data_IF_163139541119
#
_entry.id   IF_163139541119
#
_cell.length_a   1.000
_cell.length_b   1.000
_cell.length_c   1.000
_cell.angle_alpha   90.00
_cell.angle_beta   90.00
_cell.angle_gamma   90.00
#
_symmetry.space_group_name_H-M   'P 1'
#
loop_
_entity.id
_entity.type
_entity.pdbx_description
1 polymer ?
#
# COMPACT_ATOMS: atom_id res chain seq x y z
N UNK A 1 6.16 32.79 10.46
CA UNK A 1 6.63 32.56 9.06
C UNK A 1 7.20 33.58 8.15
N UNK A 2 8.82 33.72 7.43
CA UNK A 2 9.03 34.31 6.61
C UNK A 2 9.80 33.01 5.47
N UNK A 3 8.48 33.30 4.34
CA UNK A 3 9.25 32.54 3.02
C UNK A 3 10.41 33.26 2.87
N UNK A 4 11.91 32.49 2.83
CA UNK A 4 13.25 32.64 1.68
C UNK A 4 13.12 32.46 0.58
N UNK A 5 13.31 32.91 -0.17
CA UNK A 5 14.01 32.52 -1.82
C UNK A 5 15.50 31.34 -1.60
N UNK A 6 15.30 29.81 -2.43
CA UNK A 6 15.46 28.85 -2.69
C UNK A 6 16.96 29.06 -2.26
N UNK A 7 17.66 28.21 -1.31
CA UNK A 7 19.19 28.18 -0.99
C UNK A 7 19.95 26.68 -1.50
N UNK A 8 20.82 26.65 -1.83
CA UNK A 8 21.20 25.51 -1.98
C UNK A 8 21.98 24.87 -0.74
N UNK A 9 20.96 23.61 -0.90
CA UNK A 9 21.20 22.51 0.57
C UNK A 9 22.49 22.18 0.77
N UNK A 10 23.68 22.58 0.30
CA UNK A 10 25.41 22.08 0.63
C UNK A 10 25.71 23.39 1.87
N UNK A 11 24.92 24.36 2.04
CA UNK A 11 25.22 25.45 2.78
C UNK A 11 24.34 25.70 3.85
N UNK A 12 23.62 24.66 4.20
CA UNK A 12 22.74 24.76 5.64
C UNK A 12 23.68 24.03 6.81
N UNK A 13 24.47 24.85 8.02
CA UNK A 13 25.09 24.47 8.75
C UNK A 13 24.22 23.25 9.53
N UNK A 14 25.08 22.13 10.06
CA UNK A 14 24.57 21.14 10.63
C UNK A 14 23.99 21.34 12.05
N UNK A 15 24.69 22.40 12.85
CA UNK A 15 24.46 22.58 13.70
C UNK A 15 22.91 23.68 14.14
N UNK A 16 22.54 23.99 13.96
CA UNK A 16 21.19 24.69 14.11
C UNK A 16 20.18 24.24 14.23
N UNK A 17 18.84 24.47 15.24
CA UNK A 17 17.81 23.54 15.28
C UNK A 17 17.08 24.38 14.35
N UNK A 18 16.91 23.85 12.90
CA UNK A 18 16.37 23.51 11.58
C UNK A 18 15.32 22.53 11.76
N UNK A 19 14.34 22.93 11.73
CA UNK A 19 13.14 21.72 11.37
C UNK A 19 13.38 22.06 9.64
N UNK A 20 13.53 20.57 8.82
CA UNK A 20 13.78 20.34 7.32
C UNK A 20 12.69 19.32 6.76
N UNK A 21 12.02 19.68 6.11
CA UNK A 21 11.54 18.62 5.10
C UNK A 21 12.27 18.11 4.19
N UNK A 22 13.46 17.56 4.26
CA UNK A 22 14.70 17.11 3.30
C UNK A 22 13.51 15.82 2.51
N UNK A 23 13.21 16.32 0.99
CA UNK A 23 13.20 15.01 0.24
C UNK A 23 14.76 14.86 -0.73
N UNK A 24 15.38 13.58 0.51
CA UNK A 24 16.86 13.30 -0.30
C UNK A 24 16.77 12.47 -1.24
N UNK A 25 16.97 12.28 -2.21
CA UNK A 25 17.29 11.45 -3.23
C UNK A 25 18.76 10.95 -2.81
N UNK A 26 19.13 9.42 -1.88
CA UNK A 26 20.69 9.58 -1.42
C UNK A 26 21.79 9.02 -2.88
N UNK A 27 22.64 10.14 -2.97
CA UNK A 27 23.37 9.72 -4.61
C UNK A 27 24.25 8.54 -4.01
N UNK A 28 24.18 7.60 -4.96
CA UNK A 28 25.07 6.63 -5.77
C UNK A 28 26.37 6.07 -5.10
N UNK A 29 27.01 5.55 -4.36
CA UNK A 29 28.34 4.97 -4.46
C UNK A 29 28.19 3.81 -3.73
N UNK A 30 27.97 2.55 -4.40
CA UNK A 30 29.00 1.04 -3.78
C UNK A 30 28.02 0.12 -4.87
N UNK A 31 28.53 -0.36 -6.25
CA UNK A 31 28.61 -0.93 -6.98
C UNK A 31 27.96 -3.06 -6.31
N UNK A 32 27.50 -3.70 -6.33
CA UNK A 32 27.46 -4.85 -6.18
C UNK A 32 26.22 -5.49 -5.08
N UNK A 33 25.09 -4.76 -4.89
CA UNK A 33 24.32 -5.16 -3.84
C UNK A 33 22.88 -4.74 -4.17
N UNK A 34 21.48 -5.27 -4.31
CA UNK A 34 20.27 -4.88 -5.20
C UNK A 34 19.84 -3.93 -4.52
N UNK A 35 19.61 -2.66 -5.91
CA UNK A 35 19.96 -1.08 -5.50
C UNK A 35 18.41 -1.37 -4.85
N UNK A 36 17.74 -0.72 -3.56
CA UNK A 36 16.52 -0.26 -3.09
C UNK A 36 17.19 0.71 -2.75
N UNK A 37 16.34 1.99 -3.73
CA UNK A 37 16.50 3.30 -3.53
C UNK A 37 14.96 4.11 -3.07
N UNK A 38 15.42 4.59 -1.40
CA UNK A 38 14.08 4.95 -0.68
C UNK A 38 14.06 6.13 -0.70
N UNK A 39 12.65 6.18 -0.45
CA UNK A 39 12.25 7.78 0.03
C UNK A 39 12.54 8.04 1.20
N UNK A 40 12.80 8.45 2.20
CA UNK A 40 12.63 8.69 3.42
C UNK A 40 12.70 10.27 3.85
N UNK A 41 10.43 9.93 4.21
CA UNK A 41 10.61 11.28 5.27
C UNK A 41 11.28 11.16 6.68
N UNK A 42 11.87 11.36 7.18
CA UNK A 42 12.74 11.77 8.85
C UNK A 42 11.86 13.20 9.46
N UNK A 43 11.06 12.55 10.51
CA UNK A 43 10.60 12.97 10.99
C UNK A 43 11.09 12.81 12.69
N UNK A 44 12.53 13.80 13.68
CA UNK A 44 12.99 13.44 14.51
C UNK A 44 12.32 14.66 15.47
N UNK A 45 12.10 14.07 16.78
CA UNK A 45 12.26 15.15 18.19
C UNK A 45 12.49 14.44 19.15
N UNK A 46 14.04 14.47 19.28
CA UNK A 46 14.76 13.72 20.43
C UNK A 46 14.62 12.55 20.70
N UNK A 47 13.28 11.83 21.14
CA UNK A 47 13.25 10.92 22.11
C UNK A 47 12.17 9.91 20.81
N UNK A 48 11.83 10.34 20.33
CA UNK A 48 10.64 9.07 19.14
C UNK A 48 11.11 9.49 17.42
N UNK A 49 10.38 8.45 17.07
CA UNK A 49 10.56 8.29 15.48
C UNK A 49 9.27 7.99 14.49
N UNK A 50 9.01 8.40 13.80
CA UNK A 50 7.62 8.02 12.51
C UNK A 50 8.49 8.20 11.13
N UNK A 51 8.24 7.03 10.76
CA UNK A 51 8.96 6.82 9.37
C UNK A 51 7.07 6.80 8.43
N UNK A 52 7.35 8.15 7.34
CA UNK A 52 6.93 7.73 5.59
C UNK A 52 7.45 7.43 4.47
N UNK A 53 7.48 6.43 3.88
CA UNK A 53 8.39 5.68 2.99
C UNK A 53 6.92 5.48 2.13
N UNK A 54 7.49 5.82 0.55
CA UNK A 54 6.30 6.02 -0.05
C UNK A 54 7.80 5.43 -1.85
N UNK A 55 7.60 4.26 -2.41
CA UNK A 55 8.79 3.85 -3.35
C UNK A 55 8.51 4.53 -4.45
N UNK A 56 9.42 4.93 -5.05
CA UNK A 56 10.34 4.90 -6.83
C UNK A 56 11.23 5.30 -7.35
N UNK A 57 10.91 4.70 -8.49
CA UNK A 57 12.34 4.52 -9.53
C UNK A 57 13.04 5.66 -9.68
N UNK A 58 14.22 6.41 -9.27
CA UNK A 58 14.58 7.50 -10.48
C UNK A 58 16.14 6.91 -11.23
N UNK A 59 16.09 7.68 -12.40
CA UNK A 59 16.60 8.01 -13.38
C UNK A 59 17.17 9.21 -13.22
N UNK A 60 18.71 9.37 -13.53
CA UNK A 60 19.81 9.93 -13.24
C UNK A 60 19.81 11.75 -13.50
N UNK A 61 19.00 12.67 -13.79
CA UNK A 61 18.83 14.01 -14.03
C UNK A 61 17.81 14.72 -13.56
N UNK A 62 17.45 14.45 -12.27
CA UNK A 62 16.33 15.63 -11.74
C UNK A 62 17.64 16.63 -10.02
N UNK A 63 17.05 17.79 -10.68
CA UNK A 63 17.26 18.41 -9.54
C UNK A 63 16.21 18.09 -7.86
N UNK A 64 16.56 17.83 -7.54
CA UNK A 64 16.02 17.71 -5.85
C UNK A 64 14.82 19.03 -5.99
N UNK A 65 13.44 18.99 -6.00
CA UNK A 65 12.62 19.90 -5.76
C UNK A 65 12.02 19.62 -4.18
N UNK A 66 12.12 20.35 -3.06
CA UNK A 66 12.09 19.98 -1.65
C UNK A 66 11.17 21.55 -1.48
N UNK A 67 10.50 21.46 -0.53
CA UNK A 67 10.02 22.28 0.42
C UNK A 67 10.59 22.18 1.71
N UNK A 68 11.05 23.51 2.04
CA UNK A 68 12.15 23.62 3.38
C UNK A 68 11.40 24.68 4.37
N UNK A 69 10.66 24.38 5.11
CA UNK A 69 9.61 25.18 6.22
C UNK A 69 10.50 25.92 7.19
N UNK A 70 11.06 26.69 7.70
CA UNK A 70 11.85 27.26 8.69
C UNK A 70 10.93 27.81 9.79
N UNK A 71 10.87 27.56 11.14
CA UNK A 71 10.28 28.09 12.23
C UNK A 71 10.04 27.29 13.14
N UNK A 72 10.48 28.23 14.49
CA UNK A 72 10.28 27.70 16.15
C UNK A 72 8.81 27.21 15.61
N UNK A 73 8.16 26.45 16.81
CA UNK A 73 7.37 26.10 17.13
C UNK A 73 7.35 25.97 18.90
N UNK A 74 6.20 26.54 19.87
CA UNK A 74 6.46 26.68 20.88
C UNK A 74 5.87 25.73 21.59
N UNK A 75 4.64 25.04 20.93
CA UNK A 75 3.72 23.56 21.38
C UNK A 75 3.54 23.34 19.81
N UNK A 76 3.14 21.84 19.85
CA UNK A 76 2.72 21.31 18.54
C UNK A 76 1.09 20.45 19.25
N UNK A 77 0.21 20.86 18.74
CA UNK A 77 -1.21 20.43 18.78
C UNK A 77 -1.44 18.94 17.73
N UNK A 78 -1.81 17.97 18.38
CA UNK A 78 -2.45 16.70 17.46
C UNK A 78 -3.42 17.62 16.27
N UNK A 79 -3.32 18.70 16.43
CA UNK A 79 -4.65 19.30 14.76
C UNK A 79 -3.37 19.44 14.33
N UNK A 80 -1.67 19.80 14.32
CA UNK A 80 -0.87 21.00 13.67
C UNK A 80 -0.15 19.66 13.17
N UNK A 81 -0.36 18.45 13.41
CA UNK A 81 0.62 17.01 13.15
C UNK A 81 -0.21 16.63 12.09
N UNK A 82 -1.47 16.50 12.55
CA UNK A 82 -2.17 15.63 11.44
C UNK A 82 -2.43 17.19 10.00
N UNK A 83 -2.49 17.92 10.30
CA UNK A 83 -2.33 19.24 9.09
C UNK A 83 -1.29 19.05 8.10
N UNK A 84 -0.31 18.36 8.97
CA UNK A 84 1.48 18.79 8.08
C UNK A 84 1.47 17.32 7.38
N UNK A 85 1.10 16.17 7.94
CA UNK A 85 0.63 15.39 6.98
C UNK A 85 0.14 14.90 6.06
N UNK A 86 -1.32 15.36 6.16
CA UNK A 86 -2.09 15.69 4.87
C UNK A 86 -1.43 16.73 3.76
N UNK A 87 -0.89 18.24 3.87
CA UNK A 87 -0.15 18.74 3.46
C UNK A 87 1.11 18.00 3.04
N UNK A 88 1.99 17.16 3.39
CA UNK A 88 3.11 16.29 3.02
C UNK A 88 2.52 15.11 1.54
N UNK A 89 1.57 14.63 2.04
CA UNK A 89 0.86 13.68 1.50
C UNK A 89 0.33 14.35 -0.07
N UNK A 90 -0.39 15.63 0.14
CA UNK A 90 -0.56 16.54 -1.19
C UNK A 90 0.54 16.81 -1.71
N UNK A 91 1.40 17.30 -1.20
CA UNK A 91 2.88 17.79 -1.89
C UNK A 91 3.69 16.45 -2.73
N UNK A 92 3.82 15.27 -1.92
CA UNK A 92 4.21 13.96 -2.36
C UNK A 92 3.46 13.32 -3.30
N UNK A 93 1.72 13.68 -3.54
CA UNK A 93 0.89 13.41 -4.71
C UNK A 93 1.34 14.08 -5.95
N UNK A 94 1.41 15.66 -5.47
CA UNK A 94 1.70 16.63 -6.94
C UNK A 94 3.72 16.07 -7.57
N UNK A 95 4.41 15.20 -6.77
CA UNK A 95 5.64 15.15 -7.05
C UNK A 95 5.51 13.76 -8.14
N UNK A 96 4.56 12.87 -7.73
CA UNK A 96 4.21 11.52 -9.12
C UNK A 96 3.52 12.51 -9.87
N UNK A 97 3.41 13.90 -10.17
CA UNK A 97 2.51 14.37 -12.01
C UNK A 97 3.71 14.60 -12.16
N UNK A 98 4.45 15.05 -11.90
CA UNK A 98 6.08 15.95 -11.84
C UNK A 98 6.63 14.95 -12.37
N UNK A 99 6.94 14.27 -11.69
CA UNK A 99 8.06 12.51 -12.46
C UNK A 99 7.51 12.02 -13.36
N UNK A 100 6.04 12.12 -13.84
CA UNK A 100 5.20 11.79 -15.16
C UNK A 100 5.68 12.94 -16.58
N UNK A 101 5.72 14.08 -16.02
CA UNK A 101 5.78 15.50 -16.85
C UNK A 101 7.40 15.26 -17.19
N UNK A 102 8.28 15.38 -16.69
CA UNK A 102 9.53 15.14 -16.60
C UNK A 102 10.16 14.43 -17.06
N UNK A 103 9.58 12.63 -17.35
CA UNK A 103 10.80 11.73 -17.51
C UNK A 103 10.44 12.07 -19.31
N UNK A 104 11.62 11.08 -19.63
CA UNK A 104 12.46 11.36 -21.19
C UNK A 104 11.18 10.25 -22.10
N UNK A 105 10.24 10.38 -22.47
CA UNK A 105 9.33 9.97 -22.83
C UNK A 105 8.52 10.86 -23.75
N UNK A 106 8.12 10.53 -25.16
CA UNK A 106 7.18 11.46 -26.11
C UNK A 106 5.99 11.85 -25.16
N UNK A 107 5.68 13.19 -25.54
CA UNK A 107 4.30 13.73 -24.81
C UNK A 107 3.25 12.95 -24.79
N UNK A 108 2.45 12.41 -25.87
CA UNK A 108 1.48 11.06 -26.07
C UNK A 108 1.68 9.99 -25.07
N UNK A 109 2.91 9.59 -25.00
CA UNK A 109 2.65 8.92 -24.08
C UNK A 109 3.04 9.30 -22.54
N UNK A 110 3.14 10.45 -22.15
CA UNK A 110 2.90 10.62 -21.01
C UNK A 110 2.33 11.00 -20.76
N UNK A 111 0.97 11.95 -21.47
CA UNK A 111 -0.61 12.27 -21.33
C UNK A 111 -1.11 10.97 -21.26
N UNK A 112 -0.78 9.68 -22.10
CA UNK A 112 -1.80 8.19 -21.38
C UNK A 112 -1.17 7.61 -20.02
N UNK A 113 0.00 8.04 -19.56
CA UNK A 113 0.03 7.80 -18.07
C UNK A 113 -0.51 8.55 -17.02
N UNK A 114 -0.30 9.92 -17.26
CA UNK A 114 -1.30 10.79 -16.65
C UNK A 114 -2.42 10.29 -16.47
N UNK A 115 -3.40 9.98 -17.52
CA UNK A 115 -4.71 9.57 -17.50
C UNK A 115 -4.96 8.16 -16.81
N UNK A 116 -4.19 7.61 -16.73
CA UNK A 116 -4.12 5.96 -16.39
C UNK A 116 -3.76 6.37 -14.31
N UNK A 117 -2.83 7.19 -14.21
CA UNK A 117 -2.43 7.45 -13.17
C UNK A 117 -3.48 7.86 -12.19
N UNK A 118 -4.55 9.14 -12.93
CA UNK A 118 -5.55 9.31 -12.75
C UNK A 118 -6.86 8.74 -12.13
N UNK A 119 -6.78 7.47 -13.39
CA UNK A 119 -7.50 6.36 -13.12
C UNK A 119 -7.35 6.03 -11.84
N UNK A 120 -6.69 5.51 -11.99
CA UNK A 120 -6.02 4.65 -10.25
C UNK A 120 -6.00 5.28 -9.16
N UNK A 121 -6.25 6.53 -9.15
CA UNK A 121 -6.29 7.33 -8.00
C UNK A 121 -7.32 7.49 -7.75
N UNK A 122 -8.39 7.48 -8.54
CA UNK A 122 -10.12 7.63 -8.18
C UNK A 122 -10.41 6.65 -7.78
N UNK A 123 -9.73 5.30 -8.03
CA UNK A 123 -10.43 4.15 -7.84
C UNK A 123 -9.42 3.58 -6.32
N UNK A 124 -8.49 4.18 -5.99
CA UNK A 124 -7.84 3.87 -4.49
C UNK A 124 -8.90 5.06 -3.93
N UNK A 125 -9.25 6.47 -3.53
CA UNK A 125 -9.91 7.02 -2.78
C UNK A 125 -11.48 6.34 -2.81
N UNK A 126 -11.81 5.77 -3.88
CA UNK A 126 -13.22 4.95 -3.90
C UNK A 126 -13.09 3.88 -3.01
N UNK A 127 -12.04 3.43 -3.14
CA UNK A 127 -11.53 2.06 -2.09
C UNK A 127 -11.06 2.27 -0.73
N UNK A 128 -10.51 3.51 -0.79
CA UNK A 128 -10.30 3.97 0.96
C UNK A 128 -11.53 4.65 1.26
N UNK A 129 -12.45 5.35 1.17
CA UNK A 129 -13.92 5.71 1.33
C UNK A 129 -14.89 4.08 1.73
N UNK A 130 -15.03 3.62 0.44
CA UNK A 130 -15.24 2.11 1.12
C UNK A 130 -14.50 1.21 2.71
N UNK A 131 -13.35 1.30 2.49
CA UNK A 131 -12.50 0.83 3.64
C UNK A 131 -13.30 1.47 4.91
N UNK A 132 -13.80 2.69 4.57
CA UNK A 132 -14.12 3.52 6.26
C UNK A 132 -15.17 3.46 5.73
N UNK A 133 -16.28 3.16 5.41
CA UNK A 133 -17.50 2.73 5.39
C UNK A 133 -17.99 1.12 6.08
N UNK A 134 -16.90 0.66 5.69
CA UNK A 134 -16.81 -0.81 6.25
C UNK A 134 -16.20 -1.15 7.63
N UNK A 135 -15.60 -0.41 8.33
CA UNK A 135 -14.65 0.20 9.19
C UNK A 135 -16.16 0.50 10.17
N UNK A 136 -17.14 1.15 9.77
CA UNK A 136 -18.07 1.78 11.01
C UNK A 136 -19.54 0.35 10.52
N UNK A 137 -19.13 -0.62 9.57
CA UNK A 137 -20.36 -1.74 9.20
C UNK A 137 -20.33 -2.85 9.95
N UNK A 138 -21.72 -3.07 11.28
CA UNK A 138 -21.53 -4.56 11.80
C UNK A 138 -21.01 -5.41 10.69
N UNK A 139 -20.31 -6.50 11.46
CA UNK A 139 -19.80 -7.68 11.07
C UNK A 139 -21.09 -8.01 10.27
N UNK A 140 -22.01 -8.43 10.60
CA UNK A 140 -23.26 -8.94 10.03
C UNK A 140 -23.83 -8.86 8.70
N UNK A 141 -23.51 -7.46 8.67
CA UNK A 141 -23.79 -6.61 7.38
C UNK A 141 -23.21 -6.53 6.10
N UNK A 142 -21.49 -7.31 6.64
CA UNK A 142 -20.73 -7.19 5.41
C UNK A 142 -20.71 -8.15 5.03
N UNK A 143 -20.67 -8.40 3.78
CA UNK A 143 -20.13 -9.20 2.63
C UNK A 143 -19.36 -9.41 2.22
N UNK A 144 -18.88 -11.06 1.74
CA UNK A 144 -17.57 -11.40 0.84
C UNK A 144 -17.24 -10.65 -0.22
N UNK A 145 -18.27 -10.22 -1.10
CA UNK A 145 -18.15 -9.58 -2.28
C UNK A 145 -17.94 -7.68 -2.18
N UNK A 146 -18.18 -7.12 -0.29
CA UNK A 146 -17.87 -5.93 -0.33
C UNK A 146 -16.20 -5.75 0.13
N UNK A 147 -16.12 -6.76 0.78
CA UNK A 147 -14.65 -7.23 1.08
C UNK A 147 -13.41 -7.39 -0.20
N UNK A 148 -13.75 -8.37 -1.31
CA UNK A 148 -13.33 -8.27 -2.34
C UNK A 148 -13.38 -7.38 -3.35
N UNK A 149 -14.64 -6.40 -3.56
CA UNK A 149 -14.50 -4.80 -4.06
C UNK A 149 -13.19 -3.79 -3.81
N UNK A 150 -13.57 -3.97 -2.33
CA UNK A 150 -12.60 -3.03 -1.50
C UNK A 150 -10.59 -3.72 -2.08
N UNK A 151 -11.01 -4.72 -2.21
CA UNK A 151 -9.36 -5.05 -3.06
C UNK A 151 -8.91 -4.91 -3.87
N UNK A 152 -9.86 -5.14 -4.76
CA UNK A 152 -10.31 -4.57 -6.53
C UNK A 152 -9.82 -2.84 -6.72
N UNK A 153 -10.79 -2.63 -5.35
CA UNK A 153 -10.34 -0.49 -5.65
C UNK A 153 -9.25 -0.37 -5.23
N UNK A 154 -8.82 -0.78 -3.95
CA UNK A 154 -7.86 -0.50 -3.38
C UNK A 154 -6.25 -0.80 -3.55
N UNK A 155 -6.04 -1.62 -2.83
CA UNK A 155 -4.92 -2.66 -2.80
C UNK A 155 -4.28 -3.17 -4.52
N UNK A 156 -5.34 -3.99 -5.08
CA UNK A 156 -5.18 -4.29 -6.19
C UNK A 156 -5.21 -3.42 -7.76
N UNK A 157 -5.81 -1.95 -7.57
CA UNK A 157 -5.83 -1.07 -8.23
C UNK A 157 -3.96 -0.47 -8.21
N UNK A 158 -3.81 0.26 -7.14
CA UNK A 158 -2.70 0.87 -6.74
C UNK A 158 -1.33 0.16 -7.01
N UNK A 159 -1.10 -1.35 -6.24
CA UNK A 159 -0.07 -1.83 -6.12
C UNK A 159 0.21 -3.00 -7.31
N UNK A 160 -0.44 -3.38 -8.17
CA UNK A 160 -0.23 -3.87 -9.24
C UNK A 160 -0.93 -3.50 -10.33
N UNK A 161 -2.07 -3.40 -10.26
CA UNK A 161 -2.58 -3.05 -11.87
C UNK A 161 -2.36 -1.80 -12.33
N UNK A 162 -2.49 -0.63 -11.36
CA UNK A 162 -2.02 0.63 -12.41
C UNK A 162 -0.28 0.80 -12.32
N UNK A 163 0.55 0.28 -11.51
CA UNK A 163 2.13 0.03 -11.99
C UNK A 163 1.90 -0.61 -13.35
N UNK A 164 1.75 -1.86 -13.74
CA UNK A 164 1.50 -2.58 -15.16
C UNK A 164 1.16 -1.83 -15.98
N UNK A 165 0.08 -1.41 -16.15
CA UNK A 165 -0.95 -0.79 -16.96
C UNK A 165 0.06 0.94 -17.49
N UNK A 166 0.79 1.07 -16.61
CA UNK A 166 1.53 2.69 -16.60
C UNK A 166 2.87 2.25 -17.47
N UNK A 167 3.70 1.18 -16.93
CA UNK A 167 4.46 0.22 -17.43
C UNK A 167 4.46 0.12 -18.91
N UNK A 168 2.98 -0.45 -19.16
CA UNK A 168 3.17 -1.36 -20.54
C UNK A 168 2.61 -0.18 -21.68
N UNK A 169 1.88 1.46 -21.04
CA UNK A 169 2.19 2.38 -21.62
C UNK A 169 3.44 3.20 -22.22
N UNK A 170 4.49 3.07 -21.50
CA UNK A 170 5.95 3.18 -21.54
C UNK A 170 6.91 2.04 -22.53
N UNK A 171 5.95 0.98 -22.57
CA UNK A 171 6.66 0.28 -23.20
C UNK A 171 6.94 0.62 -24.82
N UNK A 172 7.41 -0.03 -25.63
CA UNK A 172 7.71 -0.11 -27.28
C UNK A 172 6.36 -0.28 -27.90
N UNK A 173 6.41 0.21 -28.63
CA UNK A 173 4.75 -0.18 -29.19
C UNK A 173 4.45 -1.36 -29.88
N UNK A 174 5.70 -2.35 -30.06
CA UNK A 174 5.87 -3.39 -30.98
C UNK A 174 5.05 -4.72 -29.45
N UNK A 175 4.95 -4.21 -28.62
CA UNK A 175 4.24 -4.76 -27.45
C UNK A 175 2.92 -4.71 -27.08
N UNK A 176 1.98 -3.95 -28.33
CA UNK A 176 0.60 -3.13 -27.85
C UNK A 176 -0.22 -4.34 -27.67
N UNK A 177 -0.04 -5.71 -28.00
CA UNK A 177 -0.97 -7.28 -27.81
C UNK A 177 -0.48 -7.37 -26.56
N UNK A 178 -1.57 -6.62 -25.33
CA UNK A 178 -1.04 -7.46 -23.91
C UNK A 178 -1.76 -6.48 -22.72
N UNK A 179 -2.40 -5.60 -22.99
CA UNK A 179 -3.04 -4.67 -22.27
C UNK A 179 -3.60 -5.06 -21.59
N UNK A 180 -5.12 -5.45 -21.94
CA UNK A 180 -5.90 -6.73 -21.40
C UNK A 180 -5.62 -7.72 -20.55
N UNK A 181 -4.78 -8.23 -21.11
CA UNK A 181 -4.27 -9.69 -20.71
C UNK A 181 -3.60 -8.98 -19.09
N UNK A 182 -2.64 -8.05 -19.18
CA UNK A 182 -2.15 -7.60 -17.53
C UNK A 182 -3.14 -6.76 -17.11
N UNK A 183 -4.41 -6.02 -17.20
CA UNK A 183 -4.75 -5.43 -16.67
C UNK A 183 -5.85 -6.98 -15.59
N UNK A 184 -6.55 -7.95 -16.53
CA UNK A 184 -6.94 -9.48 -16.23
C UNK A 184 -5.93 -9.51 -14.80
N UNK A 185 -4.46 -9.79 -15.10
CA UNK A 185 -3.40 -9.96 -14.32
C UNK A 185 -3.49 -9.91 -13.34
N UNK A 186 -3.14 -8.67 -13.34
CA UNK A 186 -2.79 -7.03 -12.00
C UNK A 186 -4.51 -7.65 -11.21
N UNK A 187 -5.47 -7.49 -11.82
CA UNK A 187 -7.05 -7.49 -11.11
C UNK A 187 -6.76 -8.78 -10.04
N UNK A 188 -5.96 -10.13 -10.76
CA UNK A 188 -6.29 -11.20 -10.12
C UNK A 188 -5.04 -11.39 -8.87
N UNK A 189 -4.13 -11.39 -9.28
CA UNK A 189 -2.95 -11.18 -8.48
C UNK A 189 -3.22 -10.24 -7.34
N UNK A 190 -3.48 -9.19 -7.91
CA UNK A 190 -3.64 -8.05 -7.05
C UNK A 190 -4.31 -8.24 -6.22
N UNK A 191 -5.60 -8.90 -5.94
CA UNK A 191 -6.43 -9.42 -4.72
C UNK A 191 -6.04 -10.69 -3.98
N UNK A 192 -5.42 -11.57 -4.86
CA UNK A 192 -4.92 -12.57 -4.08
C UNK A 192 -3.64 -11.92 -3.11
N UNK A 193 -2.68 -11.25 -3.69
CA UNK A 193 -2.41 -10.51 -2.48
C UNK A 193 -2.35 -9.69 -1.36
N UNK A 194 -3.63 -9.13 -1.49
CA UNK A 194 -4.08 -8.55 -0.05
C UNK A 194 -4.81 -9.65 0.75
N UNK A 195 -5.81 -10.58 -0.27
CA UNK A 195 -6.13 -12.14 0.22
C UNK A 195 -5.37 -12.67 1.75
N UNK A 196 -3.98 -12.69 0.68
CA UNK A 196 -2.43 -13.51 1.58
C UNK A 196 -1.85 -12.74 2.71
N UNK A 197 -2.22 -11.23 2.57
CA UNK A 197 -1.82 -9.99 3.18
C UNK A 197 -2.66 -9.97 4.72
N UNK A 198 -3.72 -10.33 4.13
CA UNK A 198 -5.04 -10.58 5.66
C UNK A 198 -4.69 -11.80 6.51
N UNK A 199 -4.37 -12.55 5.98
CA UNK A 199 -4.28 -14.22 6.43
C UNK A 199 -2.83 -13.92 7.05
N UNK A 200 -2.27 -13.26 6.66
CA UNK A 200 -0.49 -13.22 7.45
C UNK A 200 -0.42 -11.74 8.76
N UNK A 201 -1.34 -10.92 8.12
CA UNK A 201 -1.50 -10.13 9.38
C UNK A 201 -2.71 -11.03 10.70
N UNK A 202 -3.48 -11.88 10.51
CA UNK A 202 -4.10 -12.73 11.22
C UNK A 202 -3.18 -13.74 11.69
N UNK A 203 -2.55 -15.14 11.04
CA UNK A 203 -1.89 -16.39 11.54
C UNK A 203 0.12 -15.95 11.53
N UNK A 204 -0.03 -14.51 10.95
CA UNK A 204 1.54 -14.80 11.05
C UNK A 204 2.51 -14.26 12.09
N UNK A 205 3.86 -14.05 12.31
CA UNK A 205 4.43 -13.78 13.90
C UNK A 205 4.94 -12.67 13.28
N UNK A 206 4.82 -12.20 14.97
CA UNK A 206 5.20 -10.54 14.64
C UNK A 206 6.50 -10.00 13.55
N UNK A 207 7.65 -11.08 13.92
CA UNK A 207 8.84 -10.64 13.14
C UNK A 207 8.89 -10.54 12.39
N UNK A 208 7.62 -11.64 11.19
CA UNK A 208 7.47 -11.40 9.45
C UNK A 208 6.50 -9.85 9.94
N UNK A 209 5.20 -9.67 10.14
CA UNK A 209 4.91 -8.49 10.20
C UNK A 209 5.00 -6.76 10.26
N UNK A 210 6.16 -7.13 11.17
CA UNK A 210 6.80 -5.57 11.76
C UNK A 210 5.35 -4.97 12.70
N UNK A 211 5.10 -5.25 13.03
CA UNK A 211 3.51 -4.84 13.72
C UNK A 211 2.73 -5.72 14.34
N UNK A 212 2.51 -5.41 15.67
CA UNK A 212 1.41 -6.70 16.56
C UNK A 212 0.68 -6.41 15.24
N UNK A 213 0.32 -8.47 15.99
CA UNK A 213 -0.41 -9.21 15.06
C UNK A 213 -2.12 -8.77 15.07
N UNK A 214 -2.40 -8.12 16.49
CA UNK A 214 -3.43 -8.00 17.17
C UNK A 214 -4.25 -6.87 16.40
N UNK A 215 -3.31 -5.82 15.13
CA UNK A 215 -3.68 -4.68 15.21
C UNK A 215 -5.18 -4.68 14.43
N UNK A 216 -4.82 -5.63 13.40
CA UNK A 216 -6.36 -5.31 12.54
C UNK A 216 -7.17 -5.58 13.46
N UNK A 217 -7.29 -6.27 14.56
CA UNK A 217 -8.40 -6.85 15.41
C UNK A 217 -8.92 -5.63 16.22
N UNK A 218 -7.89 -4.86 16.50
CA UNK A 218 -8.15 -3.34 17.79
C UNK A 218 -8.68 -2.37 16.79
N UNK A 219 -8.14 -1.95 15.80
CA UNK A 219 -8.88 -1.70 14.34
C UNK A 219 -9.95 -2.03 14.13
N UNK A 220 -10.72 -3.35 14.86
CA UNK A 220 -12.17 -3.70 14.10
C UNK A 220 -11.72 -3.79 12.54
N UNK A 221 -10.79 -4.08 11.92
CA UNK A 221 -11.06 -4.41 10.21
C UNK A 221 -11.56 -5.55 9.66
N UNK A 222 -12.65 -5.14 9.20
CA UNK A 222 -13.43 -6.34 8.21
C UNK A 222 -13.00 -7.04 7.26
N UNK A 223 -11.83 -7.79 7.52
CA UNK A 223 -10.74 -8.65 6.82
C UNK A 223 -11.54 -9.19 6.66
N UNK A 224 -11.17 -10.48 4.79
CA UNK A 224 -11.81 -11.67 4.43
C UNK A 224 -12.12 -12.70 5.08
N UNK A 225 -11.03 -13.03 6.27
CA UNK A 225 -11.34 -14.81 6.60
C UNK A 225 -12.02 -14.02 7.85
N UNK A 226 -12.09 -12.64 8.68
CA UNK A 226 -13.00 -12.70 9.42
C UNK A 226 -14.61 -12.66 9.23
N UNK A 227 -14.77 -11.66 7.72
CA UNK A 227 -16.01 -12.19 7.20
C UNK A 227 -16.51 -13.60 6.59
N UNK A 228 -15.57 -13.89 6.31
CA UNK A 228 -16.06 -15.33 5.84
C UNK A 228 -16.19 -16.42 7.13
N UNK A 229 -15.37 -16.40 8.37
CA UNK A 229 -15.34 -16.71 9.59
C UNK A 229 -17.04 -16.79 10.03
N UNK A 230 -17.26 -15.51 10.09
CA UNK A 230 -18.66 -14.89 10.76
C UNK A 230 -19.82 -15.21 9.92
N UNK A 231 -19.74 -15.44 8.64
CA UNK A 231 -21.04 -16.06 8.04
C UNK A 231 -21.07 -17.53 8.22
N UNK A 232 -20.08 -18.31 8.51
CA UNK A 232 -20.21 -19.82 8.40
C UNK A 232 -19.91 -20.14 9.91
N UNK A 233 -19.64 -19.01 10.94
CA UNK A 233 -20.09 -19.23 12.69
C UNK A 233 -21.26 -19.59 13.00
N UNK A 234 -20.69 -21.05 13.97
CA UNK A 234 -22.26 -20.89 15.01
C UNK A 234 -22.62 -19.54 15.56
N UNK A 235 -23.89 -19.26 16.08
CA UNK A 235 -24.25 -18.28 16.83
C UNK A 235 -23.11 -17.84 17.70
N UNK A 236 -22.80 -19.04 18.53
CA UNK A 236 -21.72 -18.46 19.81
C UNK A 236 -20.38 -18.20 19.29
N UNK A 237 -20.23 -18.42 18.20
CA UNK A 237 -18.73 -18.22 17.56
C UNK A 237 -19.07 -16.71 16.93
N UNK A 238 -19.87 -16.28 16.49
CA UNK A 238 -20.24 -14.62 16.24
C UNK A 238 -20.82 -14.06 17.13
N UNK A 239 -21.39 -14.19 18.34
CA UNK A 239 -21.29 -13.32 19.32
C UNK A 239 -20.07 -13.20 20.01
N UNK A 240 -18.81 -14.15 19.99
CA UNK A 240 -17.37 -14.02 20.21
C UNK A 240 -16.57 -13.18 19.58
N UNK A 241 -17.08 -12.79 18.17
CA UNK A 241 -16.40 -12.14 17.45
C UNK A 241 -16.57 -11.03 17.54
N UNK A 242 -17.83 -10.75 17.56
CA UNK A 242 -18.43 -9.49 17.80
C UNK A 242 -18.12 -8.30 18.77
N UNK A 243 -17.83 -9.60 20.24
CA UNK A 243 -16.99 -8.86 21.24
C UNK A 243 -15.56 -8.47 21.44
N UNK A 244 -14.99 -9.41 20.47
CA UNK A 244 -13.62 -9.15 20.02
C UNK A 244 -12.99 -8.18 19.54
N UNK A 245 -13.73 -8.11 18.38
CA UNK A 245 -13.42 -7.48 16.97
C UNK A 245 -13.64 -6.26 17.07
N UNK A 246 -12.62 -5.19 16.91
CA UNK A 246 -12.53 -3.92 17.74
C UNK A 246 -12.86 -3.89 19.01
N UNK A 247 -11.64 -4.32 19.92
CA UNK A 247 -11.67 -4.22 21.26
C UNK A 247 -10.07 -4.33 21.32
N UNK A 248 -9.41 -3.89 22.24
CA UNK A 248 -7.91 -4.48 22.68
C UNK A 248 -7.92 -6.10 23.20
N UNK A 249 -7.80 -7.05 22.38
CA UNK A 249 -8.06 -8.24 23.15
C UNK A 249 -6.67 -9.00 23.88
N UNK A 250 -7.05 -9.57 24.34
CA UNK A 250 -6.07 -10.86 25.30
C UNK A 250 -5.54 -11.39 24.05
N UNK A 251 -4.23 -11.75 24.59
CA UNK A 251 -3.47 -12.76 23.85
C UNK A 251 -4.80 -14.69 23.52
N UNK A 252 -5.46 -14.39 24.47
CA UNK A 252 -6.53 -15.91 24.50
C UNK A 252 -7.44 -15.67 23.88
N UNK A 253 -8.11 -14.01 23.76
CA UNK A 253 -9.17 -13.77 22.30
C UNK A 253 -8.50 -13.58 21.60
N UNK A 254 -7.33 -13.34 21.22
CA UNK A 254 -7.24 -13.45 20.23
C UNK A 254 -6.27 -14.85 19.27
N UNK A 255 -6.26 -15.25 19.94
CA UNK A 255 -6.32 -17.09 19.60
C UNK A 255 -7.11 -17.79 19.67
N UNK A 256 -8.89 -17.44 20.58
CA UNK A 256 -10.05 -17.90 20.40
C UNK A 256 -10.52 -16.86 18.40
N UNK A 257 -10.08 -15.90 18.10
CA UNK A 257 -10.47 -15.49 16.93
C UNK A 257 -9.81 -16.56 15.97
N UNK A 258 -8.55 -16.30 15.90
CA UNK A 258 -7.55 -17.49 15.05
C UNK A 258 -8.04 -19.04 14.95
N UNK A 259 -8.70 -19.20 16.00
CA UNK A 259 -9.48 -20.83 16.48
C UNK A 259 -10.88 -21.28 15.93
N UNK A 260 -11.61 -19.97 15.70
CA UNK A 260 -13.17 -19.95 15.34
C UNK A 260 -13.10 -19.49 13.12
N UNK A 261 -11.40 -18.72 12.84
CA UNK A 261 -10.86 -18.72 11.66
C UNK A 261 -10.50 -20.18 10.73
N UNK A 262 -10.14 -21.08 11.35
CA UNK A 262 -9.65 -22.39 11.09
C UNK A 262 -11.05 -22.84 11.29
N UNK A 263 -11.32 -23.38 12.70
CA UNK A 263 -12.90 -24.00 12.29
C UNK A 263 -13.46 -24.15 11.33
N UNK A 264 -14.10 -22.26 11.18
CA UNK A 264 -14.70 -22.21 9.92
C UNK A 264 -14.58 -22.43 8.54
N UNK A 265 -13.60 -23.10 8.31
CA UNK A 265 -12.78 -23.33 7.20
C UNK A 265 -12.70 -22.04 6.31
N UNK A 266 -12.72 -20.74 6.96
CA UNK A 266 -12.53 -19.76 6.69
C UNK A 266 -11.28 -19.42 5.92
N UNK A 267 -9.96 -19.86 7.23
CA UNK A 267 -8.78 -19.59 6.58
C UNK A 267 -8.17 -20.33 4.95
N UNK A 268 -9.05 -21.61 5.32
CA UNK A 268 -8.66 -22.89 4.04
C UNK A 268 -9.51 -22.21 2.62
N UNK A 269 -10.64 -21.68 2.97
CA UNK A 269 -11.14 -20.78 1.95
C UNK A 269 -10.65 -19.33 1.48
N UNK A 270 -10.18 -18.77 2.21
CA UNK A 270 -9.23 -17.65 1.50
C UNK A 270 -7.64 -18.05 0.82
N UNK A 271 -6.67 -19.04 1.76
CA UNK A 271 -6.12 -19.49 0.76
C UNK A 271 -6.09 -20.04 -0.76
N UNK A 272 -7.60 -20.86 -0.68
CA UNK A 272 -7.49 -21.44 -2.09
C UNK A 272 -7.99 -20.72 -3.03
N UNK A 273 -9.23 -19.67 -2.11
CA UNK A 273 -8.99 -18.41 -2.97
C UNK A 273 -8.16 -17.93 -3.83
N UNK A 274 -7.02 -17.32 -2.77
CA UNK A 274 -5.90 -16.63 -3.54
C UNK A 274 -5.41 -17.40 -4.49
N UNK A 275 -5.01 -18.86 -4.42
CA UNK A 275 -4.14 -19.58 -5.08
C UNK A 275 -5.13 -19.54 -6.42
N UNK A 276 -6.13 -19.71 -6.75
CA UNK A 276 -7.49 -19.64 -7.80
C UNK A 276 -7.16 -18.63 -8.34
N UNK A 277 -6.98 -17.41 -7.67
CA UNK A 277 -6.81 -16.35 -8.61
C UNK A 277 -5.23 -16.13 -9.26
N UNK A 278 -4.49 -16.46 -8.41
CA UNK A 278 -2.65 -15.94 -8.78
C UNK A 278 -3.04 -17.13 -10.68
N UNK A 279 -3.45 -18.20 -10.18
CA UNK A 279 -3.72 -19.31 -11.52
C UNK A 279 -4.54 -18.66 -12.37
N UNK A 280 -5.43 -18.18 -12.29
CA UNK A 280 -6.28 -16.97 -13.46
C UNK A 280 -5.38 -15.87 -14.09
N UNK A 281 -4.67 -15.10 -12.41
CA UNK A 281 -4.08 -14.55 -13.60
C UNK A 281 -2.75 -15.02 -14.45
N UNK A 282 -2.27 -15.78 -14.07
CA UNK A 282 -1.38 -16.50 -14.89
C UNK A 282 -1.25 -16.77 -15.75
N UNK A 283 -2.97 -17.65 -16.37
CA UNK A 283 -3.30 -18.05 -17.50
C UNK A 283 -3.61 -16.43 -18.46
N UNK A 284 -4.35 -15.95 -17.75
CA UNK A 284 -4.27 -14.25 -18.78
C UNK A 284 -2.95 -13.88 -18.99
N UNK A 285 -1.91 -14.03 -19.27
CA UNK A 285 -0.19 -13.78 -19.40
C UNK A 285 0.45 -14.73 -19.78
N UNK A 286 -0.08 -15.73 -20.49
CA UNK A 286 0.16 -17.13 -20.85
C UNK A 286 1.07 -16.42 -22.11
N UNK A 287 0.64 -15.34 -22.68
CA UNK A 287 1.21 -15.32 -23.83
C UNK A 287 2.34 -13.97 -23.71
N UNK A 288 2.54 -14.06 -22.76
CA UNK A 288 3.59 -12.59 -22.44
C UNK A 288 4.67 -13.36 -21.72
N UNK A 289 5.93 -13.06 -22.42
CA UNK A 289 7.41 -13.46 -21.68
C UNK A 289 7.30 -12.72 -20.95
N UNK A 290 7.27 -12.68 -19.86
CA UNK A 290 8.16 -11.95 -18.22
C UNK A 290 8.70 -12.32 -17.44
N UNK A 291 9.50 -12.93 -16.95
CA UNK A 291 9.77 -13.22 -15.78
C UNK A 291 9.08 -12.58 -14.82
N UNK A 292 9.22 -11.21 -14.61
CA UNK A 292 8.62 -10.41 -13.52
C UNK A 292 7.46 -10.61 -12.80
N UNK A 293 6.38 -10.96 -14.28
CA UNK A 293 4.98 -11.46 -13.96
C UNK A 293 4.96 -12.80 -13.60
N UNK A 294 5.71 -13.78 -13.51
CA UNK A 294 5.76 -15.11 -12.73
C UNK A 294 6.39 -15.40 -11.47
N UNK A 295 7.43 -14.28 -11.49
CA UNK A 295 8.23 -13.89 -9.76
C UNK A 295 7.39 -13.63 -9.30
N UNK A 296 6.26 -12.20 -9.86
CA UNK A 296 5.40 -11.64 -8.62
C UNK A 296 4.51 -12.25 -8.24
N UNK A 297 3.89 -13.35 -9.20
CA UNK A 297 2.77 -14.72 -8.95
C UNK A 297 3.21 -15.67 -8.14
N UNK A 298 4.59 -15.61 -7.93
CA UNK A 298 5.03 -16.58 -7.35
C UNK A 298 5.49 -16.25 -5.66
N UNK A 299 5.83 -15.47 -5.85
CA UNK A 299 5.93 -14.34 -4.96
C UNK A 299 4.30 -14.29 -3.89
N UNK A 300 3.16 -13.89 -3.99
CA UNK A 300 2.02 -13.83 -3.80
C UNK A 300 1.43 -15.43 -2.81
N UNK A 301 2.08 -16.16 -3.79
CA UNK A 301 1.68 -17.46 -3.44
C UNK A 301 2.48 -18.32 -2.57
N UNK A 302 4.31 -17.91 -2.11
CA UNK A 302 4.99 -18.33 -1.38
C UNK A 302 4.52 -17.32 -0.09
N UNK A 303 4.26 -16.10 0.29
CA UNK A 303 3.68 -15.81 1.57
C UNK A 303 3.46 -17.18 2.29
N UNK A 304 4.35 -17.51 3.24
CA UNK A 304 3.94 -18.09 4.15
C UNK A 304 3.69 -17.29 5.41
N UNK A 305 3.03 -17.79 6.72
CA UNK A 305 2.72 -17.20 7.73
C UNK A 305 2.48 -19.02 8.97
#
# INVERSE_FOLDING_TARGET
MRAKEEEPIDKIPKDSALWSLLVKNPDISRVGEPEKSFFRLYLHNGDSYAEISAESVQEPNYSSTGLIFEGELEEESERFEVTLAINSGDYANALSFQSILDCDFPRERRFEVVRELVETQKKVYEGQCLDLILHETSLDEVGVEDILRLHRLKTASYTVTGPLKMGFLLSPREFASGADDLDAYGRKVGVAFQVKDDLLGLFGEEEEIGKSVTSDIEEGKRTLPLVMAYQRGTESQKEKMESIVGSEPSEREFETIREIVKETGAKKRCEEMAEGMVEEGRKAVEGVESDFLNDLAGFVIGRSY
#
